data_IF_652069444302
#
_entry.id   IF_652069444302
#
_cell.length_a   1.000
_cell.length_b   1.000
_cell.length_c   1.000
_cell.angle_alpha   90.00
_cell.angle_beta   90.00
_cell.angle_gamma   90.00
#
_symmetry.space_group_name_H-M   'P 1'
#
loop_
_entity.id
_entity.type
_entity.pdbx_description
1 polymer ?
#
# COMPACT_ATOMS: atom_id res chain seq x y z
N UNK A 1 -6.89 15.72 -7.78
CA UNK A 1 -6.47 14.58 -6.68
C UNK A 1 -4.51 15.46 -6.65
N UNK A 2 -4.64 15.67 -5.23
CA UNK A 2 -3.29 16.62 -5.49
C UNK A 2 -1.54 15.29 -6.16
N UNK A 3 -0.73 15.88 -6.45
CA UNK A 3 0.53 15.16 -7.58
C UNK A 3 0.71 13.89 -6.13
N UNK A 4 1.43 14.37 -4.91
CA UNK A 4 1.45 13.92 -3.79
C UNK A 4 0.56 12.28 -3.50
N UNK A 5 -0.93 12.73 -3.61
CA UNK A 5 -1.69 12.11 -3.40
C UNK A 5 -1.61 10.73 -4.63
N UNK A 6 -1.53 10.96 -5.64
CA UNK A 6 -1.18 10.17 -6.80
C UNK A 6 0.15 9.34 -6.50
N UNK A 7 1.09 9.61 -6.06
CA UNK A 7 2.66 8.91 -6.13
C UNK A 7 2.05 8.40 -4.68
N UNK A 8 0.97 8.49 -3.57
CA UNK A 8 1.19 7.79 -2.51
C UNK A 8 0.32 6.83 -3.22
N UNK A 9 -0.97 6.72 -3.56
CA UNK A 9 -1.30 5.73 -4.11
C UNK A 9 -0.96 4.80 -4.86
N UNK A 10 0.17 5.03 -6.07
CA UNK A 10 0.82 4.30 -7.09
C UNK A 10 1.75 3.37 -6.10
N UNK A 11 2.69 4.21 -4.85
CA UNK A 11 3.06 3.27 -4.21
C UNK A 11 2.24 2.23 -3.20
N UNK A 12 1.42 2.63 -2.76
CA UNK A 12 1.10 1.66 -2.01
C UNK A 12 0.26 0.37 -2.65
N UNK A 13 -0.21 0.84 -3.61
CA UNK A 13 -1.25 -0.30 -4.44
C UNK A 13 0.44 -1.45 -5.21
N UNK A 14 1.67 -0.76 -5.50
CA UNK A 14 2.05 -1.90 -6.01
C UNK A 14 3.06 -2.44 -5.03
N UNK A 15 3.19 -1.90 -3.72
CA UNK A 15 3.17 -2.72 -2.77
C UNK A 15 2.94 -3.86 -1.98
N UNK A 16 1.28 -3.55 -2.33
CA UNK A 16 -0.15 -4.44 -1.91
C UNK A 16 0.14 -5.47 -3.00
N UNK A 17 0.52 -5.60 -4.38
CA UNK A 17 0.37 -6.19 -5.65
C UNK A 17 1.57 -6.96 -5.01
N UNK A 18 3.06 -6.43 -5.07
CA UNK A 18 4.44 -7.41 -5.20
C UNK A 18 3.86 -8.39 -3.43
N UNK A 19 3.72 -8.07 -2.59
CA UNK A 19 3.45 -8.26 -1.54
C UNK A 19 2.23 -9.94 -1.68
N UNK A 20 1.11 -9.60 -2.17
CA UNK A 20 -0.01 -10.13 -2.88
C UNK A 20 0.83 -11.49 -3.06
N UNK A 21 1.81 -11.03 -4.75
CA UNK A 21 2.23 -11.89 -5.70
C UNK A 21 3.09 -13.15 -5.13
N UNK A 22 4.00 -12.29 -4.36
CA UNK A 22 5.54 -13.02 -3.56
C UNK A 22 4.91 -14.06 -2.14
N UNK A 23 3.82 -14.04 -1.84
CA UNK A 23 2.92 -14.92 -0.94
C UNK A 23 1.82 -16.03 -1.82
N UNK A 24 1.69 -15.59 -2.78
CA UNK A 24 0.92 -16.84 -3.88
C UNK A 24 -0.43 -16.25 -3.03
N UNK A 25 -1.27 -14.82 -2.77
CA UNK A 25 -2.60 -14.54 -2.43
C UNK A 25 -3.28 -14.72 -3.36
N UNK A 26 -4.64 -14.47 -3.44
CA UNK A 26 -5.80 -14.26 -3.67
C UNK A 26 -6.04 -12.81 -3.56
N UNK A 27 -7.13 -11.88 -3.96
CA UNK A 27 -7.48 -10.80 -4.05
C UNK A 27 -8.43 -11.04 -2.52
N UNK A 28 -9.08 -11.83 -2.73
CA UNK A 28 -10.00 -12.08 -1.43
C UNK A 28 -9.18 -12.07 -0.10
N UNK A 29 -8.17 -13.09 -0.48
CA UNK A 29 -7.35 -13.81 0.91
C UNK A 29 -6.59 -12.66 1.08
N UNK A 30 -6.38 -11.29 0.32
CA UNK A 30 -5.40 -10.29 0.91
C UNK A 30 -6.23 -8.90 1.18
N UNK A 31 -7.73 -9.28 1.01
CA UNK A 31 -8.76 -8.24 0.96
C UNK A 31 -9.01 -8.54 3.24
N UNK A 32 -8.98 -9.86 2.97
CA UNK A 32 -9.07 -10.61 4.46
C UNK A 32 -7.92 -10.20 5.65
N UNK A 33 -6.96 -10.21 5.14
CA UNK A 33 -5.43 -9.99 5.73
C UNK A 33 -6.02 -8.15 5.90
N UNK A 34 -6.26 -7.29 5.39
CA UNK A 34 -6.46 -6.03 5.53
C UNK A 34 -7.57 -5.38 6.25
N UNK A 35 -8.13 -6.67 6.24
CA UNK A 35 -9.59 -6.16 6.99
C UNK A 35 -10.55 -5.52 6.14
N UNK A 36 -10.75 -5.45 4.77
CA UNK A 36 -11.37 -4.55 3.88
C UNK A 36 -12.31 -5.58 3.07
N UNK A 37 -13.01 -4.72 2.26
CA UNK A 37 -14.18 -5.75 1.12
C UNK A 37 -13.08 -6.17 0.17
N UNK A 38 -13.38 -7.30 -0.19
CA UNK A 38 -12.92 -7.39 -1.78
C UNK A 38 -12.82 -6.54 -3.00
N UNK A 39 -13.82 -5.92 -3.02
CA UNK A 39 -13.96 -4.84 -3.89
C UNK A 39 -13.01 -3.27 -3.64
N UNK A 40 -12.86 -3.25 -2.41
CA UNK A 40 -12.15 -2.13 -1.80
C UNK A 40 -10.68 -2.15 -1.94
N UNK A 41 -10.27 -3.53 -1.79
CA UNK A 41 -8.92 -4.34 -2.57
C UNK A 41 -8.70 -4.26 -3.81
N UNK A 42 -9.62 -4.80 -4.71
CA UNK A 42 -9.43 -4.64 -6.00
C UNK A 42 -9.30 -3.35 -6.47
N UNK A 43 -10.33 -2.08 -6.15
CA UNK A 43 -10.15 -0.84 -6.34
C UNK A 43 -8.68 -0.06 -6.24
N UNK A 44 -8.53 -0.45 -5.02
CA UNK A 44 -6.81 -0.22 -4.58
C UNK A 44 -5.62 -0.49 -4.80
N UNK A 45 -5.68 -1.86 -5.31
CA UNK A 45 -4.73 -2.49 -6.40
C UNK A 45 -4.79 -2.27 -7.60
N UNK A 46 -6.04 -1.51 -7.84
CA UNK A 46 -5.63 -0.91 -9.49
C UNK A 46 -5.47 0.25 -9.29
N UNK A 47 -5.48 1.42 -8.55
CA UNK A 47 -5.21 2.16 -8.19
C UNK A 47 -5.94 3.20 -8.25
N UNK A 48 -7.35 2.49 -8.15
CA UNK A 48 -8.75 3.51 -8.49
C UNK A 48 -9.30 4.28 -7.12
N UNK A 49 -8.89 4.10 -5.98
CA UNK A 49 -8.65 4.46 -4.80
C UNK A 49 -7.96 4.65 -3.79
N UNK A 50 -7.99 5.77 -3.05
CA UNK A 50 -7.44 5.84 -2.11
C UNK A 50 -7.47 4.88 -0.61
N UNK A 51 -6.25 4.58 0.14
CA UNK A 51 -6.54 4.26 1.70
C UNK A 51 -6.61 4.78 2.65
N UNK A 52 -7.47 4.26 3.41
CA UNK A 52 -8.04 4.62 5.04
C UNK A 52 -6.55 4.89 5.66
N UNK A 53 -6.63 5.60 6.66
CA UNK A 53 -5.79 5.45 7.79
C UNK A 53 -5.43 3.59 8.48
N UNK A 54 -6.35 3.42 8.40
CA UNK A 54 -6.61 1.93 9.30
C UNK A 54 -6.12 0.66 8.35
N UNK A 55 -6.75 0.88 6.60
CA UNK A 55 -5.95 -0.24 5.75
C UNK A 55 -4.39 0.02 5.80
N UNK A 56 -3.91 1.37 6.12
CA UNK A 56 -2.47 1.49 5.89
C UNK A 56 -2.16 0.83 7.54
N UNK A 57 -2.60 0.97 8.25
CA UNK A 57 -1.76 0.83 10.25
C UNK A 57 -2.17 -0.81 9.67
N UNK A 58 -2.76 -1.70 8.90
CA UNK A 58 -2.82 -3.12 8.78
C UNK A 58 -2.03 -3.30 7.84
N UNK A 59 -1.84 -3.00 6.61
CA UNK A 59 -0.88 -3.25 5.78
C UNK A 59 0.54 -3.23 6.37
N UNK A 60 0.90 -2.38 7.45
CA UNK A 60 2.19 -2.08 8.34
C UNK A 60 2.66 -3.37 9.32
N UNK A 61 0.89 -3.75 9.80
CA UNK A 61 1.45 -4.80 10.46
C UNK A 61 1.18 -6.29 10.05
N UNK A 62 0.91 -6.64 8.50
CA UNK A 62 1.38 -7.92 7.95
C UNK A 62 2.32 -7.79 7.34
N UNK A 63 3.27 -6.58 6.84
CA UNK A 63 4.73 -6.62 5.92
C UNK A 63 5.70 -7.38 7.06
N UNK A 64 6.85 -8.17 6.57
CA UNK A 64 8.14 -8.05 7.53
C UNK A 64 8.62 -6.74 8.27
N UNK A 65 9.33 -6.86 9.07
CA UNK A 65 9.59 -5.71 9.52
C UNK A 65 11.03 -4.64 8.54
N UNK A 66 11.67 -5.59 7.78
CA UNK A 66 12.23 -4.81 6.65
C UNK A 66 11.59 -4.48 5.45
N UNK A 67 10.73 -4.96 5.02
CA UNK A 67 9.61 -4.39 4.00
C UNK A 67 8.94 -3.32 4.66
N UNK A 68 8.62 -3.06 5.68
CA UNK A 68 8.32 -2.00 6.27
C UNK A 68 8.75 -0.83 6.53
N UNK A 69 10.87 -1.16 6.60
CA UNK A 69 11.44 0.10 6.62
C UNK A 69 11.67 0.29 5.16
N UNK A 70 11.71 -0.38 4.37
CA UNK A 70 11.61 -0.50 2.89
C UNK A 70 10.74 1.01 2.47
N UNK A 71 9.18 0.27 3.14
CA UNK A 71 8.62 1.03 1.99
C UNK A 71 8.40 2.58 2.79
N UNK A 72 8.80 2.64 4.00
CA UNK A 72 9.21 3.98 4.83
C UNK A 72 10.26 4.94 4.36
N UNK A 73 11.00 4.09 3.82
CA UNK A 73 12.23 4.66 2.97
C UNK A 73 11.72 5.60 1.45
N UNK A 74 10.74 4.47 0.66
CA UNK A 74 10.07 5.06 -0.53
C UNK A 74 8.74 5.98 -0.40
N UNK A 75 8.50 6.08 0.59
CA UNK A 75 7.49 7.35 1.08
C UNK A 75 8.88 8.78 1.07
N UNK A 76 9.68 8.56 2.06
CA UNK A 76 10.80 9.65 2.01
C UNK A 76 10.84 9.78 1.15
N UNK A 77 11.81 9.16 -0.21
CA UNK A 77 12.67 9.60 -0.84
C UNK A 77 11.65 9.63 -2.35
N UNK A 78 10.56 9.19 -2.68
CA UNK A 78 9.53 9.12 -3.71
C UNK A 78 8.40 10.15 -3.90
N UNK A 79 7.64 9.99 -2.43
CA UNK A 79 6.28 10.89 -2.33
C UNK A 79 6.70 12.48 -1.78
N UNK A 80 7.46 11.95 -0.39
CA UNK A 80 7.50 13.22 0.60
C UNK A 80 8.58 13.84 0.25
N UNK A 81 9.79 13.74 -1.03
CA UNK A 81 11.17 14.54 -1.06
C UNK A 81 11.31 15.59 -0.42
N UNK A 82 10.66 16.52 -0.76
CA UNK A 82 11.16 17.80 -0.63
C UNK A 82 10.91 17.99 1.21
N UNK A 83 9.83 17.63 1.48
CA UNK A 83 10.12 17.13 3.15
C UNK A 83 11.37 17.03 3.87
N UNK A 84 12.52 16.23 3.09
CA UNK A 84 13.53 15.89 3.69
C UNK A 84 14.64 16.59 3.01
N UNK A 85 14.75 17.77 1.88
CA UNK A 85 15.68 17.60 1.30
C UNK A 85 16.12 19.01 2.52
#
# INVERSE_FOLDING_TARGET
MKKSDKDLNLLISRKLYEYRMENSYSQERMAEKLNISPRSYWEQEKGKSGFSGRTICRLLCILPPEEVSSLIHSLRTEVWKEDYE
#
